data_IF_140075471251
#
_entry.id   IF_140075471251
#
_cell.length_a   1.000
_cell.length_b   1.000
_cell.length_c   1.000
_cell.angle_alpha   90.00
_cell.angle_beta   90.00
_cell.angle_gamma   90.00
#
_symmetry.space_group_name_H-M   'P 1'
#
loop_
_entity.id
_entity.type
_entity.pdbx_description
1 polymer ?
#
# COMPACT_ATOMS: atom_id res chain seq x y z
N UNK A 1 6.01 23.03 -22.11
CA UNK A 1 5.88 23.37 -20.62
C UNK A 1 3.94 23.60 -19.75
N UNK A 2 3.53 22.64 -19.61
CA UNK A 2 2.21 22.16 -18.92
C UNK A 2 2.96 22.77 -16.93
N UNK A 3 3.03 23.36 -16.66
CA UNK A 3 3.02 23.78 -15.59
C UNK A 3 2.00 23.40 -14.27
N UNK A 4 2.19 22.20 -14.17
CA UNK A 4 0.37 22.40 -13.14
C UNK A 4 0.36 23.81 -12.23
N UNK A 5 -1.18 24.37 -12.19
CA UNK A 5 -1.47 25.23 -11.77
C UNK A 5 -1.13 25.54 -10.40
N UNK A 6 -1.26 24.68 -9.48
CA UNK A 6 -0.51 24.25 -8.25
C UNK A 6 1.36 24.68 -8.19
N UNK A 7 1.86 24.52 -8.84
CA UNK A 7 3.52 24.46 -8.30
C UNK A 7 3.73 26.09 -8.45
N UNK A 8 2.71 27.11 -9.54
CA UNK A 8 2.90 28.20 -10.02
C UNK A 8 2.46 28.74 -8.43
N UNK A 9 1.62 28.92 -8.01
CA UNK A 9 0.84 28.59 -6.61
C UNK A 9 2.02 28.62 -5.91
N UNK A 10 2.59 27.85 -5.53
CA UNK A 10 3.26 27.36 -4.56
C UNK A 10 4.73 28.03 -5.04
N UNK A 11 5.18 28.40 -5.61
CA UNK A 11 5.68 29.22 -5.98
C UNK A 11 6.07 30.35 -5.69
N UNK A 12 4.78 30.61 -5.86
CA UNK A 12 5.23 32.39 -5.48
C UNK A 12 4.54 32.65 -3.69
N UNK A 13 4.12 31.12 -3.56
CA UNK A 13 4.15 31.62 -1.69
C UNK A 13 5.41 31.17 -0.91
N UNK A 14 6.12 30.38 -1.42
CA UNK A 14 7.99 30.63 -1.65
C UNK A 14 8.51 31.66 -1.22
N UNK A 15 7.91 32.04 -2.43
CA UNK A 15 8.78 33.52 -3.08
C UNK A 15 8.64 34.64 -1.83
N UNK A 16 7.61 34.47 -0.92
CA UNK A 16 7.55 35.45 -0.24
C UNK A 16 7.92 35.19 0.75
N UNK A 17 8.91 33.85 1.12
CA UNK A 17 9.89 33.92 2.20
C UNK A 17 9.01 33.60 3.58
N UNK A 18 8.30 32.77 3.62
CA UNK A 18 7.62 32.27 4.48
C UNK A 18 8.74 31.45 5.39
N UNK A 19 8.33 32.24 6.89
CA UNK A 19 9.47 31.48 8.47
C UNK A 19 9.33 29.94 8.83
N UNK A 20 8.21 29.29 8.03
CA UNK A 20 8.15 27.86 8.40
C UNK A 20 7.50 27.69 7.10
N UNK A 21 8.05 26.49 6.57
CA UNK A 21 8.26 25.50 5.71
C UNK A 21 7.69 23.86 5.37
N UNK A 22 6.23 23.49 5.55
CA UNK A 22 6.37 22.01 5.51
C UNK A 22 6.26 20.98 4.16
N UNK A 23 7.09 20.20 3.86
CA UNK A 23 6.95 19.77 2.63
C UNK A 23 7.65 18.59 2.50
N UNK A 24 6.97 17.22 1.64
CA UNK A 24 7.86 16.48 1.21
C UNK A 24 8.77 16.16 0.13
N UNK A 25 9.61 15.36 0.16
CA UNK A 25 10.84 15.59 0.08
C UNK A 25 11.18 16.01 -1.86
N UNK A 26 10.27 14.84 -2.30
CA UNK A 26 10.02 15.02 -3.79
C UNK A 26 9.28 16.47 -3.81
N UNK A 27 8.53 16.59 -3.65
CA UNK A 27 7.51 18.24 -3.91
C UNK A 27 8.83 19.38 -3.65
N UNK A 28 9.03 18.79 -2.48
CA UNK A 28 10.42 20.36 -2.10
C UNK A 28 11.38 20.25 -3.47
N UNK A 29 12.01 18.87 -3.62
CA UNK A 29 12.54 18.65 -5.02
C UNK A 29 13.02 19.13 -6.18
N UNK A 30 11.67 19.05 -6.24
CA UNK A 30 11.00 19.89 -7.53
C UNK A 30 10.89 21.29 -7.61
N UNK A 31 10.38 21.77 -6.74
CA UNK A 31 10.48 22.90 -6.67
C UNK A 31 11.95 23.87 -6.60
N UNK A 32 12.99 23.33 -6.27
CA UNK A 32 14.58 23.23 -6.08
C UNK A 32 15.17 23.29 -7.53
N UNK A 33 14.52 21.79 -7.73
CA UNK A 33 15.01 21.73 -9.23
C UNK A 33 14.53 22.87 -10.63
N UNK A 34 13.44 22.83 -10.60
CA UNK A 34 12.40 23.62 -11.52
C UNK A 34 12.30 25.01 -11.42
N UNK A 35 12.60 25.74 -10.21
CA UNK A 35 12.41 27.22 -9.72
C UNK A 35 13.46 27.57 -9.00
N UNK A 36 13.63 28.92 -9.43
CA UNK A 36 14.87 30.10 -8.71
C UNK A 36 13.93 31.17 -7.87
N UNK A 37 12.52 30.70 -7.80
CA UNK A 37 11.59 32.15 -7.34
C UNK A 37 12.40 31.81 -5.45
N UNK A 38 12.79 31.14 -4.98
CA UNK A 38 13.05 30.82 -3.66
C UNK A 38 14.49 30.62 -2.84
N UNK A 39 15.21 31.00 -2.04
CA UNK A 39 16.50 30.27 -1.55
C UNK A 39 16.15 29.76 0.17
N UNK A 40 17.34 28.52 0.14
CA UNK A 40 17.28 28.41 1.48
C UNK A 40 18.16 28.45 2.38
N UNK A 41 19.07 29.99 2.03
CA UNK A 41 20.36 30.01 2.36
C UNK A 41 20.23 30.54 3.88
N UNK A 42 18.92 30.88 4.27
CA UNK A 42 19.10 31.26 5.97
C UNK A 42 17.89 30.25 6.81
N UNK A 43 18.20 29.36 6.09
CA UNK A 43 17.34 28.10 6.77
C UNK A 43 18.20 27.78 8.45
N UNK A 44 17.68 27.71 9.32
CA UNK A 44 18.46 27.52 10.84
C UNK A 44 18.22 26.31 11.30
N UNK A 45 16.85 25.71 10.95
CA UNK A 45 16.20 24.33 11.64
C UNK A 45 16.15 23.46 10.50
N UNK A 46 16.38 22.32 9.89
CA UNK A 46 15.30 21.10 8.83
C UNK A 46 15.39 20.18 10.06
N UNK A 47 14.03 19.95 9.65
CA UNK A 47 13.18 18.70 10.62
C UNK A 47 13.10 18.04 10.06
N UNK A 48 13.25 16.53 9.82
CA UNK A 48 13.21 15.48 8.94
C UNK A 48 12.39 14.24 10.00
N UNK A 49 10.90 14.48 10.04
CA UNK A 49 10.05 13.56 10.07
C UNK A 49 9.65 12.29 10.02
N UNK A 50 9.62 11.30 10.39
CA UNK A 50 8.87 9.77 9.77
C UNK A 50 10.70 9.46 9.21
N UNK A 51 11.87 9.68 9.67
CA UNK A 51 12.85 9.22 8.81
C UNK A 51 13.59 8.02 8.61
N UNK A 52 12.99 6.76 9.57
CA UNK A 52 13.03 5.56 8.52
C UNK A 52 12.18 5.21 7.66
N UNK A 53 10.98 6.23 7.23
CA UNK A 53 10.22 6.02 5.51
C UNK A 53 11.01 6.97 4.95
N UNK A 54 11.72 8.16 5.06
CA UNK A 54 12.60 8.65 3.90
C UNK A 54 13.50 8.06 3.69
N UNK A 55 13.59 7.11 4.14
CA UNK A 55 14.95 6.57 3.90
C UNK A 55 14.85 4.78 3.55
N UNK A 56 13.58 4.11 3.56
CA UNK A 56 13.12 3.08 3.82
C UNK A 56 12.98 2.60 1.65
N UNK A 57 14.59 1.81 1.37
CA UNK A 57 14.31 0.93 0.44
C UNK A 57 13.72 0.69 -0.05
N UNK A 58 12.65 0.51 -1.41
CA UNK A 58 11.67 -0.54 -2.26
C UNK A 58 10.19 -0.01 -2.90
N UNK A 59 10.13 1.59 -2.81
CA UNK A 59 9.23 1.72 -3.58
C UNK A 59 9.05 3.52 -3.93
N UNK A 60 9.59 3.82 -2.51
CA UNK A 60 9.96 5.66 -2.74
C UNK A 60 11.33 5.92 -2.25
N UNK A 61 11.94 6.20 -3.21
CA UNK A 61 12.83 6.06 -2.92
C UNK A 61 13.50 7.66 -2.90
N UNK A 62 13.13 8.39 -1.97
CA UNK A 62 13.45 9.65 -1.33
C UNK A 62 14.90 9.94 -1.34
N UNK A 63 15.99 9.03 -1.74
CA UNK A 63 17.34 9.44 -1.37
C UNK A 63 17.88 10.24 -2.46
N UNK A 64 17.32 10.37 -3.24
CA UNK A 64 17.94 11.51 -4.76
C UNK A 64 17.18 12.95 -3.90
N UNK A 65 15.99 13.01 -3.94
CA UNK A 65 15.44 14.18 -3.67
C UNK A 65 15.83 14.71 -2.05
N UNK A 66 16.02 13.67 -1.25
CA UNK A 66 16.68 14.47 -0.33
C UNK A 66 18.18 14.87 -0.18
N UNK A 67 19.08 13.61 -1.35
CA UNK A 67 20.45 14.82 -2.11
C UNK A 67 20.30 16.70 -2.20
N UNK A 68 19.27 16.12 -3.24
CA UNK A 68 19.25 17.37 -3.82
C UNK A 68 18.76 18.95 -2.80
N UNK A 69 17.65 18.17 -1.59
CA UNK A 69 17.42 19.40 -0.66
C UNK A 69 18.80 19.62 0.50
N UNK A 70 19.41 18.19 0.54
CA UNK A 70 20.22 19.01 1.45
C UNK A 70 21.95 19.36 0.71
N UNK A 71 21.80 19.20 -0.32
CA UNK A 71 23.07 20.20 -1.03
C UNK A 71 22.56 21.15 -1.27
N UNK A 72 20.96 22.26 -0.98
CA UNK A 72 20.99 23.42 -1.32
C UNK A 72 20.83 24.06 0.48
N UNK A 73 20.68 23.51 1.34
CA UNK A 73 21.08 23.90 3.14
C UNK A 73 21.65 24.40 3.32
N UNK A 74 22.05 25.68 4.28
CA UNK A 74 23.48 25.69 4.61
C UNK A 74 24.08 24.88 5.54
N UNK A 75 25.52 24.41 5.32
CA UNK A 75 26.04 23.31 6.55
C UNK A 75 25.88 23.99 7.98
N UNK A 76 25.78 25.79 8.62
CA UNK A 76 25.53 26.22 9.62
C UNK A 76 24.11 25.62 9.87
N UNK A 77 23.66 24.75 10.45
CA UNK A 77 21.84 24.69 10.88
C UNK A 77 21.70 23.57 12.05
N UNK A 78 21.08 23.94 12.71
CA UNK A 78 20.80 22.92 13.81
C UNK A 78 19.46 21.61 12.71
N UNK A 79 20.22 20.32 12.89
CA UNK A 79 19.04 19.18 12.01
C UNK A 79 18.55 18.24 13.54
N UNK A 80 17.38 18.04 13.03
CA UNK A 80 16.26 17.77 14.51
C UNK A 80 15.52 16.34 13.32
N UNK A 81 16.18 14.92 13.65
CA UNK A 81 15.91 13.80 13.27
C UNK A 81 14.58 13.34 13.93
N UNK A 82 13.52 12.69 13.38
CA UNK A 82 12.51 11.96 14.31
C UNK A 82 11.86 10.81 13.56
N UNK A 83 11.82 9.67 14.13
CA UNK A 83 11.74 8.08 13.71
C UNK A 83 10.74 7.66 14.77
N UNK A 84 9.58 6.45 14.28
CA UNK A 84 9.21 5.55 15.11
C UNK A 84 10.64 4.79 15.64
N UNK A 85 10.80 3.93 14.21
CA UNK A 85 11.94 2.54 14.20
C UNK A 85 13.05 3.11 14.39
N UNK A 86 14.34 2.57 15.23
CA UNK A 86 15.63 2.09 14.95
C UNK A 86 15.75 1.47 14.00
N UNK A 87 16.02 1.86 12.93
CA UNK A 87 16.16 0.84 11.49
C UNK A 87 17.73 1.00 11.22
N UNK A 88 17.87 0.17 10.35
CA UNK A 88 19.16 -0.54 10.47
C UNK A 88 20.01 1.10 8.81
N UNK A 89 18.97 1.71 8.31
CA UNK A 89 19.36 2.93 8.10
C UNK A 89 19.73 4.09 9.08
N UNK A 90 19.41 4.22 10.15
CA UNK A 90 19.58 4.81 11.03
C UNK A 90 21.86 5.31 10.84
N UNK A 91 22.42 4.49 10.51
CA UNK A 91 23.83 5.08 10.15
C UNK A 91 24.00 5.52 8.91
N UNK A 92 22.97 5.19 8.15
CA UNK A 92 22.56 6.33 6.96
C UNK A 92 22.35 8.05 7.41
N UNK A 93 21.34 7.74 7.92
CA UNK A 93 20.85 8.76 9.08
C UNK A 93 21.83 10.14 9.49
N UNK A 94 23.01 9.04 10.06
CA UNK A 94 24.30 9.60 10.79
C UNK A 94 25.08 9.92 10.25
N UNK A 95 25.09 9.74 9.21
CA UNK A 95 26.10 10.71 8.11
C UNK A 95 25.78 11.79 7.70
N UNK A 96 23.91 11.66 7.12
CA UNK A 96 23.50 13.24 6.87
C UNK A 96 23.71 14.08 8.29
N UNK A 97 23.39 13.41 9.50
CA UNK A 97 23.45 14.42 10.52
C UNK A 97 24.90 14.98 10.88
N UNK A 98 25.13 16.13 10.76
CA UNK A 98 26.62 16.30 11.11
C UNK A 98 27.03 15.97 12.74
N UNK A 99 28.63 15.95 12.58
CA UNK A 99 29.43 15.85 13.62
C UNK A 99 28.56 15.95 15.35
N UNK A 100 28.20 14.57 15.54
CA UNK A 100 27.61 14.44 16.95
C UNK A 100 26.08 14.56 17.54
N UNK A 101 25.33 13.86 16.67
CA UNK A 101 24.12 14.32 17.09
C UNK A 101 24.13 13.91 18.60
N UNK A 102 23.17 14.62 19.38
CA UNK A 102 22.55 14.07 20.67
C UNK A 102 21.52 13.08 20.04
N UNK A 103 21.39 11.90 21.22
CA UNK A 103 20.73 10.97 20.50
C UNK A 103 20.03 10.70 22.11
N UNK A 104 18.45 10.19 21.74
CA UNK A 104 17.43 10.52 23.09
C UNK A 104 16.87 9.10 22.54
N UNK A 105 16.55 8.23 22.47
CA UNK A 105 15.39 6.55 22.70
C UNK A 105 15.28 6.17 24.05
N UNK A 106 13.76 6.66 23.70
CA UNK A 106 12.64 5.41 24.64
C UNK A 106 12.80 4.33 23.93
N UNK A 107 13.04 3.63 25.53
CA UNK A 107 13.45 1.76 25.33
C UNK A 107 11.83 1.51 25.58
N UNK A 108 11.11 0.30 24.71
CA UNK A 108 10.37 -0.19 25.09
C UNK A 108 10.38 -1.61 24.79
N UNK A 109 10.03 -2.68 25.89
CA UNK A 109 10.10 -3.66 25.78
C UNK A 109 9.13 -4.74 24.78
N UNK A 110 7.99 -3.58 24.31
CA UNK A 110 7.56 -3.67 23.33
C UNK A 110 6.82 -2.64 22.61
N UNK A 111 7.32 -3.37 21.25
CA UNK A 111 6.79 -1.75 20.76
C UNK A 111 5.42 -1.49 20.35
N UNK A 112 4.43 -1.74 20.78
CA UNK A 112 2.87 -1.81 20.54
C UNK A 112 2.62 -0.91 22.39
N UNK A 113 1.36 -0.16 22.03
CA UNK A 113 1.27 0.07 23.76
C UNK A 113 0.54 -1.04 24.20
N UNK A 114 1.21 -0.78 25.63
CA UNK A 114 0.47 -2.09 26.51
C UNK A 114 -1.61 -2.39 26.24
N UNK A 115 -1.78 -0.70 26.54
CA UNK A 115 -3.83 -1.24 26.44
C UNK A 115 -4.33 -1.50 25.11
N UNK A 116 -3.28 -1.86 24.29
CA UNK A 116 -3.55 -1.94 22.67
C UNK A 116 -4.17 -4.04 23.09
N UNK A 117 -5.52 -3.59 22.98
CA UNK A 117 -5.69 -5.21 22.27
C UNK A 117 -5.68 -5.48 20.97
N UNK A 118 -4.35 -6.50 20.71
CA UNK A 118 -4.42 -6.71 19.52
C UNK A 118 -4.85 -8.21 18.89
N UNK A 119 -5.42 -8.51 17.97
CA UNK A 119 -6.12 -9.31 17.44
C UNK A 119 -6.18 -9.87 16.33
N UNK A 120 -6.25 -10.72 15.49
CA UNK A 120 -6.97 -11.15 14.64
C UNK A 120 -8.27 -12.27 13.85
N UNK A 121 -8.54 -12.15 12.84
CA UNK A 121 -9.56 -13.33 12.57
C UNK A 121 -8.70 -14.07 10.99
N UNK A 122 -8.62 -15.36 11.47
CA UNK A 122 -8.68 -15.76 9.79
C UNK A 122 -9.40 -16.71 9.44
N UNK A 123 -9.58 -15.56 7.86
CA UNK A 123 -10.98 -16.17 7.14
C UNK A 123 -10.46 -16.20 5.57
N UNK A 124 -11.24 -16.93 4.27
CA UNK A 124 -10.55 -16.61 3.41
C UNK A 124 -11.11 -15.32 2.77
N UNK A 125 -9.95 -15.08 1.61
CA UNK A 125 -10.02 -14.28 0.99
C UNK A 125 -11.71 -13.69 0.85
N UNK A 126 -12.29 -14.49 -0.33
CA UNK A 126 -13.47 -14.46 -0.97
C UNK A 126 -14.90 -13.92 0.10
N UNK A 127 -14.58 -14.39 1.48
CA UNK A 127 -15.82 -13.75 2.28
C UNK A 127 -15.49 -12.57 3.43
N UNK A 128 -14.09 -12.66 3.33
CA UNK A 128 -13.33 -10.84 3.95
C UNK A 128 -14.13 -10.06 4.55
N UNK A 129 -14.85 -9.44 3.30
CA UNK A 129 -15.80 -8.23 3.31
C UNK A 129 -16.71 -8.67 4.33
N UNK A 130 -17.46 -9.59 4.24
CA UNK A 130 -18.84 -10.30 5.48
C UNK A 130 -18.12 -10.41 6.73
N UNK A 131 -17.55 -10.15 7.15
CA UNK A 131 -16.20 -10.56 8.73
C UNK A 131 -16.43 -9.24 8.93
N UNK A 132 -16.06 -8.57 7.78
CA UNK A 132 -15.43 -6.67 8.20
C UNK A 132 -17.30 -5.88 8.25
N UNK A 133 -18.32 -6.60 7.84
CA UNK A 133 -19.33 -6.21 7.43
C UNK A 133 -19.86 -6.62 9.51
N UNK A 134 -19.86 -7.69 9.17
CA UNK A 134 -19.88 -8.04 10.93
C UNK A 134 -19.52 -7.61 12.05
N UNK A 135 -18.02 -7.69 11.63
CA UNK A 135 -17.46 -6.64 12.19
C UNK A 135 -17.67 -5.16 13.23
N UNK A 136 -17.91 -4.49 12.03
CA UNK A 136 -18.53 -2.86 11.97
C UNK A 136 -19.95 -3.18 12.85
N UNK A 137 -20.61 -3.97 12.42
CA UNK A 137 -22.40 -4.01 12.95
C UNK A 137 -21.95 -4.03 14.25
N UNK A 138 -21.24 -5.25 14.99
CA UNK A 138 -20.91 -5.60 16.30
C UNK A 138 -20.25 -4.36 17.11
N UNK A 139 -19.10 -3.54 17.17
CA UNK A 139 -18.50 -2.44 17.61
C UNK A 139 -20.42 -1.79 17.42
N UNK A 140 -20.88 -1.24 16.63
CA UNK A 140 -21.50 -0.46 16.06
C UNK A 140 -22.51 -0.09 17.42
N UNK A 141 -23.00 -1.89 17.62
CA UNK A 141 -24.65 -2.40 18.27
C UNK A 141 -24.14 -2.16 19.74
N UNK A 142 -22.78 -2.38 19.83
CA UNK A 142 -22.06 -2.30 21.24
C UNK A 142 -21.38 -1.13 21.63
N UNK A 143 -21.24 0.06 20.68
CA UNK A 143 -20.85 1.39 20.99
C UNK A 143 -20.55 1.76 19.77
N UNK A 144 -22.07 2.76 20.70
CA UNK A 144 -22.55 3.81 19.03
C UNK A 144 -21.34 4.42 18.24
N UNK A 145 -20.90 5.33 20.06
CA UNK A 145 -19.74 6.50 19.65
C UNK A 145 -18.40 5.99 18.91
N UNK A 146 -17.58 4.61 18.79
CA UNK A 146 -16.54 4.26 18.44
C UNK A 146 -15.99 4.65 17.70
N UNK A 147 -15.04 5.14 16.92
CA UNK A 147 -14.90 5.95 15.70
C UNK A 147 -14.15 4.63 14.97
N UNK A 148 -13.68 3.75 14.28
CA UNK A 148 -13.23 3.19 13.32
C UNK A 148 -12.89 3.60 11.96
N UNK A 149 -11.08 3.09 12.36
CA UNK A 149 -10.41 3.08 10.96
C UNK A 149 -10.00 1.92 10.53
N UNK A 150 -10.40 1.87 9.05
CA UNK A 150 -9.67 1.15 8.23
C UNK A 150 -9.12 0.85 7.45
N UNK A 151 -7.66 -0.08 7.18
CA UNK A 151 -6.95 -0.02 6.54
C UNK A 151 -7.04 -0.88 5.20
N UNK A 152 -6.41 -0.84 3.98
CA UNK A 152 -6.52 -1.42 2.59
C UNK A 152 -5.44 -0.97 1.97
N UNK A 153 -4.94 -2.04 1.02
CA UNK A 153 -3.72 -1.83 0.44
C UNK A 153 -3.94 -1.33 -1.07
N UNK A 154 -5.04 -0.82 -1.54
CA UNK A 154 -5.39 -0.28 -2.85
C UNK A 154 -6.07 1.17 -2.86
N UNK A 155 -6.34 1.89 -3.73
CA UNK A 155 -7.16 2.98 -3.93
C UNK A 155 -8.24 2.27 -4.47
N UNK A 156 -8.72 1.86 -5.00
CA UNK A 156 -9.46 0.93 -5.65
C UNK A 156 -10.36 0.16 -4.23
N UNK A 157 -10.25 -0.99 -4.01
CA UNK A 157 -10.50 -1.64 -2.47
C UNK A 157 -10.93 -0.65 -1.57
N UNK A 158 -10.11 0.47 -1.46
CA UNK A 158 -10.61 1.64 -0.64
C UNK A 158 -12.11 2.15 -1.12
N UNK A 159 -12.27 2.82 -2.48
CA UNK A 159 -13.54 3.19 -2.96
C UNK A 159 -14.34 2.17 -2.85
N UNK A 160 -14.14 0.48 -3.11
CA UNK A 160 -15.44 0.09 -3.31
C UNK A 160 -15.99 -0.35 -2.00
N UNK A 161 -14.85 -0.61 -0.96
CA UNK A 161 -15.18 -0.99 0.43
C UNK A 161 -16.22 0.59 0.74
N UNK A 162 -15.60 1.69 0.83
CA UNK A 162 -16.88 2.58 0.29
C UNK A 162 -17.99 3.29 0.42
N UNK A 163 -17.87 2.38 -1.14
CA UNK A 163 -19.44 1.95 -1.50
C UNK A 163 -20.28 1.24 -0.98
N UNK A 164 -19.47 0.03 -0.41
CA UNK A 164 -20.50 -1.30 0.35
C UNK A 164 -21.05 -0.65 1.26
N UNK A 165 -19.99 -0.39 2.20
CA UNK A 165 -20.16 0.01 3.60
C UNK A 165 -21.36 1.33 3.71
N UNK A 166 -21.25 1.98 2.36
CA UNK A 166 -22.57 2.59 2.99
C UNK A 166 -24.23 2.21 1.78
N UNK A 167 -24.06 1.10 0.88
CA UNK A 167 -25.24 0.35 0.98
C UNK A 167 -25.68 -0.23 2.21
N UNK A 168 -24.75 -0.87 3.11
CA UNK A 168 -25.05 -1.62 4.11
C UNK A 168 -25.48 -0.67 5.22
N UNK A 169 -25.66 0.85 4.86
CA UNK A 169 -26.20 2.28 5.95
C UNK A 169 -24.95 2.51 6.93
N UNK A 170 -23.81 1.87 6.45
CA UNK A 170 -22.52 2.27 7.50
C UNK A 170 -22.14 4.03 6.53
N UNK A 171 -22.35 4.89 7.29
CA UNK A 171 -21.84 6.29 6.85
C UNK A 171 -20.18 5.89 6.82
N UNK A 172 -19.51 5.79 5.78
CA UNK A 172 -17.83 5.44 5.92
C UNK A 172 -17.53 6.55 4.71
N UNK A 173 -16.49 6.96 4.91
CA UNK A 173 -15.67 7.93 4.42
C UNK A 173 -14.22 7.51 3.67
N UNK A 174 -14.16 7.51 2.14
CA UNK A 174 -12.25 6.71 1.76
C UNK A 174 -11.39 8.27 2.07
N UNK A 175 -10.51 7.69 2.19
CA UNK A 175 -9.01 8.70 2.44
C UNK A 175 -8.11 7.79 1.40
N UNK A 176 -8.04 8.12 0.05
CA UNK A 176 -6.79 7.54 -0.78
C UNK A 176 -6.05 8.80 -1.74
N UNK A 177 -4.69 8.24 -1.78
CA UNK A 177 -4.39 8.86 -2.91
C UNK A 177 -5.03 9.50 -4.29
N UNK A 178 -5.77 8.79 -4.85
CA UNK A 178 -6.28 9.07 -6.13
C UNK A 178 -7.37 9.94 -5.90
N UNK A 179 -7.78 10.54 -4.77
CA UNK A 179 -8.88 11.68 -4.10
C UNK A 179 -8.06 13.19 -4.48
N UNK A 180 -8.72 14.02 -4.43
CA UNK A 180 -8.10 15.29 -4.84
C UNK A 180 -8.24 16.14 -3.30
N UNK A 181 -7.29 16.89 -3.19
CA UNK A 181 -6.55 16.85 -2.02
C UNK A 181 -7.74 18.17 -1.20
N UNK A 182 -8.72 18.58 -1.84
CA UNK A 182 -9.73 19.40 -1.18
C UNK A 182 -10.79 18.41 -0.49
N UNK A 183 -10.70 17.03 -1.22
CA UNK A 183 -11.72 16.19 -0.32
C UNK A 183 -10.79 15.23 0.45
N UNK A 184 -9.84 14.94 0.29
CA UNK A 184 -9.11 14.35 1.50
C UNK A 184 -9.22 15.32 2.91
N UNK A 185 -8.48 16.73 2.69
CA UNK A 185 -9.19 17.62 4.14
C UNK A 185 -10.75 17.36 4.33
N UNK A 186 -11.73 17.68 3.57
CA UNK A 186 -13.12 17.89 3.82
C UNK A 186 -13.40 16.43 4.68
N UNK A 187 -13.21 15.88 3.54
CA UNK A 187 -13.26 13.89 4.45
C UNK A 187 -12.83 13.93 5.66
N UNK A 188 -11.23 14.04 6.08
CA UNK A 188 -10.99 14.29 7.19
C UNK A 188 -11.27 15.29 8.31
N UNK A 189 -11.42 16.63 8.07
CA UNK A 189 -12.46 17.57 8.78
C UNK A 189 -13.88 16.58 9.01
N UNK A 190 -14.62 16.11 8.36
CA UNK A 190 -15.69 15.09 8.74
C UNK A 190 -16.14 13.98 9.41
N UNK A 191 -14.54 13.45 9.28
CA UNK A 191 -14.05 12.31 10.53
C UNK A 191 -13.84 12.94 12.14
N UNK A 192 -12.96 13.63 12.00
CA UNK A 192 -12.44 14.95 13.40
C UNK A 192 -13.55 15.53 13.91
N UNK A 193 -14.97 15.74 13.35
CA UNK A 193 -15.71 16.28 13.85
C UNK A 193 -17.24 15.30 13.80
N UNK A 194 -16.63 14.05 14.12
CA UNK A 194 -17.50 12.86 14.52
C UNK A 194 -18.78 12.67 13.51
N UNK A 195 -18.77 13.59 12.37
CA UNK A 195 -20.19 13.25 11.60
C UNK A 195 -20.05 12.32 11.15
N UNK A 196 -19.10 11.44 10.40
CA UNK A 196 -18.72 9.95 9.96
C UNK A 196 -17.54 9.42 11.15
N UNK A 197 -17.60 8.31 11.91
CA UNK A 197 -17.32 7.23 13.03
C UNK A 197 -16.48 6.52 12.16
N UNK A 198 -16.34 5.94 10.67
CA UNK A 198 -15.53 5.54 9.94
C UNK A 198 -14.97 6.21 8.95
N UNK A 199 -13.76 5.63 8.99
CA UNK A 199 -12.53 6.54 7.58
C UNK A 199 -11.96 4.92 7.14
N UNK A 200 -11.88 4.65 5.97
CA UNK A 200 -11.17 3.77 5.30
C UNK A 200 -9.96 4.50 4.23
N UNK A 201 -8.75 3.89 4.62
CA UNK A 201 -7.47 4.56 4.22
C UNK A 201 -6.72 3.54 3.45
N UNK A 202 -5.62 4.10 2.44
CA UNK A 202 -4.60 3.33 2.56
C UNK A 202 -3.05 4.02 3.15
N UNK A 203 -2.57 3.01 3.42
CA UNK A 203 -1.16 3.62 3.98
C UNK A 203 -1.09 4.58 3.47
N UNK A 204 -0.43 4.86 2.16
CA UNK A 204 0.15 6.52 1.82
C UNK A 204 -0.63 7.48 1.74
N UNK A 205 -2.22 7.60 2.33
CA UNK A 205 -2.93 8.71 2.34
C UNK A 205 -3.42 8.87 3.99
N UNK A 206 -2.94 7.91 4.55
CA UNK A 206 -2.52 8.26 6.51
C UNK A 206 -1.77 9.10 6.66
N UNK A 207 -0.73 9.22 5.97
CA UNK A 207 0.68 9.62 6.08
C UNK A 207 0.62 11.07 6.61
N UNK A 208 1.27 11.72 6.77
CA UNK A 208 1.15 13.16 7.02
C UNK A 208 0.05 13.56 7.22
N UNK A 209 -0.87 13.51 7.34
CA UNK A 209 -2.46 14.18 8.18
C UNK A 209 -2.20 13.67 9.65
N UNK A 210 -2.91 14.48 10.35
CA UNK A 210 -3.03 14.52 11.83
C UNK A 210 -4.28 14.04 11.96
N UNK A 211 -4.71 12.20 12.03
CA UNK A 211 -5.94 11.54 11.87
C UNK A 211 -5.75 11.66 13.46
N UNK A 212 -7.12 11.56 14.37
CA UNK A 212 -7.32 11.79 15.92
C UNK A 212 -7.07 10.39 15.84
N UNK A 213 -7.15 9.95 17.44
CA UNK A 213 -6.96 8.70 17.81
C UNK A 213 -7.99 8.23 17.81
N UNK A 214 -8.10 6.77 17.18
CA UNK A 214 -9.75 6.07 17.10
C UNK A 214 -9.38 4.63 17.92
N UNK A 215 -10.90 4.35 18.43
CA UNK A 215 -10.95 3.49 19.26
C UNK A 215 -10.98 2.11 18.92
N UNK A 216 -10.99 1.65 17.51
CA UNK A 216 -11.10 0.83 16.46
C UNK A 216 -9.94 1.03 15.76
N UNK A 217 -8.97 0.03 15.11
CA UNK A 217 -8.19 -0.42 13.36
C UNK A 217 -8.73 -1.43 13.74
N UNK A 218 -9.37 -1.82 12.33
CA UNK A 218 -9.09 -2.39 11.37
C UNK A 218 -8.03 -2.72 10.21
N UNK A 219 -7.41 -3.52 9.90
CA UNK A 219 -6.46 -3.82 9.12
C UNK A 219 -7.23 -5.27 7.88
N UNK A 220 -7.90 -4.40 7.02
CA UNK A 220 -8.93 -5.15 5.94
C UNK A 220 -7.92 -6.34 5.00
N UNK A 221 -6.71 -5.63 5.08
CA UNK A 221 -5.59 -6.41 4.39
C UNK A 221 -4.53 -6.78 5.61
N UNK A 222 -3.81 -7.77 5.28
CA UNK A 222 -2.79 -7.71 6.41
C UNK A 222 -1.65 -7.17 5.97
N UNK A 223 -0.93 -6.07 6.59
CA UNK A 223 0.53 -5.28 6.21
C UNK A 223 1.56 -6.07 5.83
N UNK A 224 2.02 -5.86 4.71
CA UNK A 224 2.91 -6.87 3.91
C UNK A 224 4.35 -6.50 5.27
N UNK A 225 4.28 -5.30 5.94
CA UNK A 225 5.54 -5.29 6.79
C UNK A 225 5.41 -5.13 7.85
N UNK A 226 5.96 -5.88 8.85
CA UNK A 226 5.54 -5.28 10.76
C UNK A 226 5.32 -3.83 10.74
N UNK A 227 6.68 -3.12 10.66
CA UNK A 227 6.50 -1.90 10.73
C UNK A 227 5.44 -0.79 10.29
N UNK A 228 4.54 -1.11 9.13
CA UNK A 228 3.67 -0.82 8.80
C UNK A 228 2.51 -1.25 9.66
N UNK A 229 2.05 -2.39 10.47
CA UNK A 229 1.35 -2.66 11.12
C UNK A 229 1.63 -1.94 12.26
N UNK A 230 2.68 -1.53 13.14
CA UNK A 230 3.03 -0.85 14.24
C UNK A 230 2.27 0.42 14.09
N UNK A 231 2.60 0.93 12.68
CA UNK A 231 1.96 3.11 12.28
C UNK A 231 0.73 2.32 12.36
N UNK A 232 -0.04 1.54 11.98
CA UNK A 232 -1.21 1.44 11.80
C UNK A 232 -2.24 1.33 13.01
N UNK A 233 -2.04 0.18 13.71
CA UNK A 233 -2.35 0.13 15.19
C UNK A 233 -2.04 0.93 16.33
N UNK A 234 -0.92 1.61 16.01
CA UNK A 234 -0.41 3.25 16.83
C UNK A 234 -1.64 4.19 16.55
N UNK A 235 -2.73 4.02 15.54
CA UNK A 235 -3.73 5.34 15.54
C UNK A 235 -4.72 5.20 16.57
N UNK A 236 -5.10 3.56 17.09
CA UNK A 236 -5.63 3.47 17.91
C UNK A 236 -4.99 3.65 19.97
N UNK A 237 -5.57 3.50 20.78
CA UNK A 237 -4.57 3.12 22.15
C UNK A 237 -3.41 4.53 22.37
N UNK A 238 -3.88 5.54 22.33
CA UNK A 238 -2.59 6.70 22.24
C UNK A 238 -2.90 7.23 23.81
N UNK A 239 -2.30 7.74 24.58
CA UNK A 239 -2.82 8.35 25.75
C UNK A 239 -2.97 7.93 26.94
N UNK A 240 -2.80 6.93 27.14
CA UNK A 240 -3.49 5.89 28.10
C UNK A 240 -4.95 5.20 27.68
N UNK A 241 -5.67 5.43 27.00
CA UNK A 241 -6.81 4.86 26.45
C UNK A 241 -6.69 3.52 26.20
N UNK A 242 -7.40 2.67 26.52
CA UNK A 242 -7.69 1.60 25.33
C UNK A 242 -8.01 1.50 24.16
N UNK A 243 -7.60 0.55 23.18
CA UNK A 243 -7.62 0.20 21.92
C UNK A 243 -7.70 -0.85 21.69
N UNK A 244 -8.51 -1.49 20.11
CA UNK A 244 -8.57 -2.14 19.83
C UNK A 244 -8.41 -2.23 18.48
N UNK A 245 -7.38 -3.24 17.86
CA UNK A 245 -6.88 -3.51 16.92
C UNK A 245 -7.48 -5.29 16.06
N UNK A 246 -8.02 -5.03 15.03
CA UNK A 246 -8.50 -6.29 14.33
C UNK A 246 -7.84 -6.23 12.92
N UNK A 247 -7.14 -7.75 12.95
CA UNK A 247 -6.40 -7.90 11.41
C UNK A 247 -7.07 -9.03 11.10
N UNK A 248 -7.62 -8.99 9.38
CA UNK A 248 -7.93 -9.64 8.60
C UNK A 248 -6.82 -10.80 7.78
N UNK A 249 -6.81 -11.84 8.27
CA UNK A 249 -5.75 -12.60 8.21
C UNK A 249 -6.35 -13.69 6.95
N UNK A 250 -5.74 -14.05 5.84
CA UNK A 250 -6.33 -14.80 4.63
C UNK A 250 -4.90 -15.97 5.47
N UNK A 251 -5.56 -17.23 4.30
CA UNK A 251 -4.63 -18.45 4.74
C UNK A 251 -3.42 -18.06 3.79
N UNK A 252 -2.80 -17.14 2.98
CA UNK A 252 -1.90 -16.57 2.37
C UNK A 252 -1.34 -15.61 2.94
N UNK A 253 -1.26 -14.81 3.86
CA UNK A 253 -0.94 -13.90 4.82
C UNK A 253 -0.54 -14.70 6.52
N UNK A 254 -0.25 -15.98 7.00
CA UNK A 254 0.25 -16.14 7.87
C UNK A 254 1.76 -16.06 8.33
N UNK A 255 2.50 -16.09 7.43
CA UNK A 255 3.55 -15.85 7.31
C UNK A 255 4.12 -14.28 7.47
N UNK A 256 3.37 -13.05 7.45
CA UNK A 256 2.84 -11.67 7.45
C UNK A 256 2.75 -12.03 9.06
N UNK A 257 1.90 -12.27 9.60
CA UNK A 257 1.34 -12.72 11.04
C UNK A 257 2.68 -13.05 11.88
N UNK A 258 3.08 -13.77 10.99
CA UNK A 258 4.79 -14.05 12.39
C UNK A 258 5.44 -13.48 12.30
N UNK A 259 6.15 -12.48 11.00
CA UNK A 259 6.91 -11.53 11.02
C UNK A 259 6.44 -10.40 11.46
N UNK A 260 5.00 -10.54 11.80
CA UNK A 260 4.44 -9.09 12.65
C UNK A 260 4.86 -9.62 14.26
N UNK A 261 4.37 -10.82 15.05
CA UNK A 261 4.43 -11.46 15.87
C UNK A 261 6.21 -11.15 16.83
N UNK A 262 6.88 -11.43 15.38
CA UNK A 262 8.16 -11.68 16.01
C UNK A 262 8.97 -10.25 16.62
N UNK A 263 8.27 -9.06 15.13
CA UNK A 263 8.90 -7.76 15.44
C UNK A 263 7.68 -6.76 16.51
N UNK A 264 7.13 -7.52 17.05
CA UNK A 264 6.40 -6.73 18.37
C UNK A 264 6.75 -7.59 19.92
N UNK A 265 7.57 -8.76 19.74
CA UNK A 265 7.67 -9.61 20.40
C UNK A 265 6.64 -10.34 21.16
N UNK A 266 5.05 -10.05 20.23
CA UNK A 266 3.74 -10.17 21.15
C UNK A 266 2.86 -11.47 20.06
N UNK A 267 2.07 -12.22 20.79
CA UNK A 267 1.46 -13.12 19.70
C UNK A 267 0.07 -12.73 19.60
N UNK A 268 -0.83 -12.30 18.44
CA UNK A 268 -1.39 -12.16 18.07
C UNK A 268 -2.96 -13.14 18.84
N UNK A 269 -3.90 -12.05 19.42
CA UNK A 269 -5.07 -13.16 20.33
C UNK A 269 -6.29 -13.57 18.90
N UNK A 270 -6.68 -14.53 18.78
CA UNK A 270 -8.07 -14.89 18.01
C UNK A 270 -9.21 -14.10 18.28
N UNK A 271 -9.96 -13.53 17.14
CA UNK A 271 -10.67 -12.30 17.54
C UNK A 271 -11.75 -14.07 17.58
N UNK A 272 -12.74 -14.20 18.32
CA UNK A 272 -14.02 -15.13 18.43
C UNK A 272 -15.17 -14.63 17.70
N UNK A 273 -15.62 -15.07 16.30
CA UNK A 273 -16.79 -14.52 15.50
C UNK A 273 -17.44 -15.58 15.03
N UNK A 274 -19.06 -15.39 15.39
CA UNK A 274 -19.92 -16.42 15.20
C UNK A 274 -20.26 -16.79 13.63
N UNK A 275 -19.63 -17.58 13.36
CA UNK A 275 -19.45 -17.82 11.46
C UNK A 275 -20.79 -17.92 10.71
N UNK A 276 -21.97 -18.31 11.67
CA UNK A 276 -23.39 -18.25 11.29
C UNK A 276 -23.41 -16.89 11.19
N UNK A 277 -23.25 -15.92 12.05
CA UNK A 277 -24.09 -14.62 11.13
C UNK A 277 -23.05 -13.73 10.06
N UNK A 278 -21.92 -13.86 9.91
CA UNK A 278 -21.49 -13.93 8.75
C UNK A 278 -21.91 -14.65 7.20
N UNK A 279 -22.49 -15.76 7.51
CA UNK A 279 -23.13 -16.62 6.63
C UNK A 279 -24.04 -16.16 6.24
N UNK A 280 -25.24 -15.45 6.98
CA UNK A 280 -26.74 -15.18 6.58
C UNK A 280 -25.90 -13.84 5.59
N UNK A 281 -25.38 -12.99 6.25
CA UNK A 281 -25.01 -11.64 5.44
C UNK A 281 -24.04 -11.97 3.83
N UNK A 282 -23.37 -12.88 4.04
CA UNK A 282 -22.38 -13.35 2.94
C UNK A 282 -23.10 -13.08 1.62
N UNK A 283 -23.74 -13.85 1.40
CA UNK A 283 -24.44 -13.57 -0.10
C UNK A 283 -24.36 -12.16 -0.43
N UNK A 284 -25.55 -11.56 0.18
CA UNK A 284 -25.64 -9.76 0.16
C UNK A 284 -24.51 -8.95 0.26
N UNK A 285 -23.06 -9.08 1.21
CA UNK A 285 -22.26 -8.75 0.92
C UNK A 285 -21.41 -8.65 -0.44
N UNK A 286 -21.29 -10.39 -1.23
CA UNK A 286 -20.57 -10.55 -2.20
C UNK A 286 -21.09 -9.79 -3.09
N UNK A 287 -22.67 -9.98 -3.54
CA UNK A 287 -23.33 -9.54 -4.71
C UNK A 287 -23.30 -7.64 -4.91
N UNK A 288 -23.49 -7.11 -3.54
CA UNK A 288 -23.40 -5.83 -3.08
C UNK A 288 -21.77 -4.86 -3.56
N UNK A 289 -20.96 -5.57 -3.26
CA UNK A 289 -19.21 -5.47 -3.93
C UNK A 289 -19.68 -5.97 -5.18
N UNK A 290 -19.90 -6.94 -5.70
CA UNK A 290 -19.82 -6.68 -7.30
C UNK A 290 -20.40 -5.87 -7.76
N UNK A 291 -21.55 -5.09 -7.59
CA UNK A 291 -22.19 -4.07 -7.91
C UNK A 291 -21.81 -3.00 -7.56
N UNK A 292 -20.77 -2.44 -6.57
CA UNK A 292 -19.82 -0.50 -6.23
C UNK A 292 -18.88 -1.75 -7.23
N UNK A 293 -17.79 -2.86 -7.78
CA UNK A 293 -17.16 -2.70 -8.73
C UNK A 293 -17.46 -2.63 -9.89
N UNK A 294 -18.46 -2.55 -10.44
CA UNK A 294 -19.06 -2.52 -11.99
C UNK A 294 -19.33 -0.58 -11.70
N UNK A 295 -20.21 -0.41 -10.52
CA UNK A 295 -20.41 0.61 -10.72
C UNK A 295 -18.78 1.81 -11.04
N UNK A 296 -18.15 1.22 -10.03
CA UNK A 296 -16.47 1.96 -10.12
C UNK A 296 -15.90 1.93 -11.36
N UNK A 297 -16.09 0.91 -12.13
CA UNK A 297 -15.54 0.27 -13.38
C UNK A 297 -15.98 1.80 -14.58
N UNK A 298 -17.12 1.42 -14.65
CA UNK A 298 -18.46 2.32 -15.22
C UNK A 298 -17.86 3.89 -15.50
N UNK A 299 -17.10 4.25 -13.75
CA UNK A 299 -16.64 5.96 -13.54
C UNK A 299 -15.55 6.27 -13.99
N UNK A 300 -14.52 5.25 -15.07
CA UNK A 300 -13.37 5.62 -15.44
C UNK A 300 -12.44 6.03 -14.24
N UNK A 301 -12.57 5.20 -13.08
CA UNK A 301 -11.55 5.28 -12.09
C UNK A 301 -10.00 5.14 -12.18
N UNK A 302 -9.97 4.13 -13.26
CA UNK A 302 -8.86 3.75 -13.96
C UNK A 302 -8.11 4.51 -14.74
N UNK A 303 -9.59 5.42 -15.85
CA UNK A 303 -8.49 6.56 -16.94
C UNK A 303 -7.72 7.63 -15.65
N UNK A 304 -8.16 8.15 -14.98
CA UNK A 304 -7.60 9.04 -13.79
C UNK A 304 -6.12 8.64 -13.28
N UNK A 305 -5.81 6.53 -13.43
CA UNK A 305 -4.81 6.68 -13.03
C UNK A 305 -3.55 6.44 -14.34
N UNK A 306 -4.76 5.86 -15.46
CA UNK A 306 -4.03 6.13 -16.97
C UNK A 306 -2.95 7.51 -16.88
N UNK A 307 -4.02 8.87 -16.66
CA UNK A 307 -3.97 10.06 -17.02
C UNK A 307 -3.13 10.53 -15.95
N UNK A 308 -3.24 10.24 -14.73
CA UNK A 308 -1.72 10.42 -13.66
C UNK A 308 -0.54 9.88 -14.29
N UNK A 309 -0.37 7.88 -14.65
CA UNK A 309 0.65 8.33 -15.11
C UNK A 309 1.00 8.61 -16.58
N UNK A 310 0.44 8.95 -17.32
CA UNK A 310 1.03 9.19 -18.55
C UNK A 310 1.56 11.10 -18.21
N UNK A 311 0.74 11.45 -17.49
CA UNK A 311 1.23 12.85 -17.17
C UNK A 311 2.98 12.66 -16.06
N UNK A 312 3.23 11.76 -15.68
CA UNK A 312 3.96 11.33 -14.75
C UNK A 312 4.88 10.80 -16.04
N UNK A 313 5.22 10.34 -17.04
CA UNK A 313 5.80 9.60 -18.49
C UNK A 313 6.35 11.13 -18.62
N UNK A 314 5.82 12.08 -19.20
CA UNK A 314 6.03 13.62 -19.49
C UNK A 314 6.42 14.18 -18.88
N UNK A 315 6.50 14.13 -17.33
CA UNK A 315 7.30 14.85 -16.22
C UNK A 315 8.70 14.53 -16.22
N UNK A 316 9.02 13.23 -16.10
CA UNK A 316 10.03 12.08 -16.52
C UNK A 316 10.85 12.26 -18.28
N UNK A 317 10.07 13.42 -18.67
CA UNK A 317 10.72 13.82 -20.28
C UNK A 317 10.51 12.00 -21.06
N UNK A 318 9.60 11.40 -21.21
CA UNK A 318 9.41 10.38 -21.42
C UNK A 318 8.20 10.74 -22.24
N UNK A 319 7.80 10.44 -23.48
CA UNK A 319 6.91 10.39 -24.39
C UNK A 319 5.56 9.31 -24.37
N UNK A 320 4.52 9.26 -23.49
CA UNK A 320 3.84 8.44 -23.49
C UNK A 320 3.66 7.51 -24.07
N UNK A 321 3.08 7.79 -25.69
CA UNK A 321 2.66 7.50 -26.80
C UNK A 321 3.82 6.62 -27.57
N UNK A 322 5.36 6.83 -27.46
CA UNK A 322 6.14 5.89 -28.09
C UNK A 322 6.82 4.86 -26.76
N UNK A 323 6.32 5.34 -25.52
CA UNK A 323 6.77 4.42 -24.57
C UNK A 323 5.46 3.38 -24.47
N UNK A 324 4.06 3.46 -25.07
CA UNK A 324 2.93 2.41 -24.98
C UNK A 324 3.10 1.76 -26.44
N UNK A 325 3.53 2.14 -27.43
CA UNK A 325 3.88 1.85 -28.54
C UNK A 325 5.26 0.27 -28.48
N UNK A 326 6.00 0.98 -27.19
CA UNK A 326 7.66 -0.04 -27.17
C UNK A 326 6.67 -1.27 -26.58
N UNK A 327 5.87 -1.02 -25.57
CA UNK A 327 5.30 -1.94 -24.57
C UNK A 327 4.39 -3.03 -25.42
N UNK A 328 3.67 -2.24 -26.19
CA UNK A 328 2.67 -2.96 -27.07
C UNK A 328 3.43 -4.08 -28.72
N UNK A 329 5.03 -3.84 -28.70
CA UNK A 329 5.21 -4.50 -29.47
C UNK A 329 6.12 -5.32 -28.94
N UNK A 330 6.55 -4.93 -27.63
CA UNK A 330 7.55 -6.02 -26.91
C UNK A 330 6.36 -7.02 -26.34
N UNK A 331 5.19 -6.77 -25.79
CA UNK A 331 3.95 -8.12 -25.51
C UNK A 331 3.74 -8.24 -27.06
N UNK A 332 3.55 -7.64 -28.01
CA UNK A 332 3.64 -8.61 -29.30
C UNK A 332 4.92 -9.67 -29.68
N UNK A 333 5.76 -9.15 -29.24
CA UNK A 333 6.61 -10.25 -28.91
C UNK A 333 7.00 -11.50 -28.46
N UNK A 334 6.51 -10.95 -27.04
CA UNK A 334 6.62 -12.23 -25.78
C UNK A 334 5.53 -12.90 -26.27
N UNK A 335 4.25 -12.52 -27.30
CA UNK A 335 3.30 -13.25 -27.78
C UNK A 335 3.53 -14.22 -28.71
N UNK A 336 4.31 -13.24 -29.67
CA UNK A 336 4.96 -14.38 -30.72
C UNK A 336 5.95 -15.64 -30.29
N UNK A 337 7.18 -15.13 -29.54
CA UNK A 337 7.55 -16.36 -28.55
C UNK A 337 7.11 -17.30 -27.84
N UNK A 338 5.97 -17.17 -27.28
CA UNK A 338 5.44 -17.91 -26.42
C UNK A 338 4.61 -19.04 -27.53
N UNK A 339 4.04 -18.50 -28.64
CA UNK A 339 3.13 -19.47 -29.58
C UNK A 339 4.29 -19.96 -30.29
N UNK A 340 5.49 -19.49 -30.72
CA UNK A 340 6.43 -19.83 -31.57
C UNK A 340 7.17 -21.80 -30.34
N UNK A 341 7.35 -21.21 -29.48
CA UNK A 341 7.99 -22.04 -28.01
C UNK A 341 7.09 -22.88 -27.81
N UNK A 342 5.40 -23.16 -27.85
CA UNK A 342 4.56 -23.89 -27.62
C UNK A 342 4.34 -24.90 -29.00
N UNK A 343 4.65 -24.22 -30.49
CA UNK A 343 4.77 -25.01 -31.47
C UNK A 343 6.23 -26.03 -31.78
N UNK A 344 6.72 -25.10 -30.93
CA UNK A 344 8.39 -26.42 -30.95
C UNK A 344 8.24 -27.31 -30.25
N UNK A 345 7.85 -27.21 -29.12
CA UNK A 345 7.25 -28.63 -27.96
C UNK A 345 6.23 -29.33 -28.66
N UNK A 346 5.32 -28.80 -29.25
CA UNK A 346 4.33 -29.89 -29.98
C UNK A 346 5.35 -30.63 -31.18
N UNK A 347 6.08 -30.29 -32.15
CA UNK A 347 6.52 -30.49 -32.94
C UNK A 347 8.08 -31.90 -32.04
N UNK A 348 8.36 -31.29 -30.74
CA UNK A 348 8.99 -32.39 -30.39
C UNK A 348 7.99 -33.52 -29.61
N UNK A 349 7.05 -33.28 -29.41
CA UNK A 349 6.18 -34.43 -28.57
C UNK A 349 5.97 -35.15 -29.51
N UNK A 350 5.57 -34.49 -31.02
CA UNK A 350 5.17 -35.32 -31.98
C UNK A 350 6.46 -36.29 -32.44
N UNK A 351 7.59 -35.97 -32.31
CA UNK A 351 8.75 -36.25 -32.96
C UNK A 351 9.23 -38.00 -32.29
N UNK A 352 9.03 -37.46 -30.87
CA UNK A 352 9.21 -38.77 -29.71
C UNK A 352 8.11 -39.28 -29.77
N UNK A 353 6.68 -38.98 -30.07
CA UNK A 353 5.69 -39.89 -30.46
C UNK A 353 6.24 -41.29 -31.42
N UNK A 354 6.74 -40.49 -32.94
CA UNK A 354 6.95 -41.08 -34.17
C UNK A 354 7.80 -41.89 -33.92
N UNK A 355 8.67 -41.69 -33.22
CA UNK A 355 10.53 -42.66 -33.09
C UNK A 355 10.02 -44.00 -32.12
N UNK A 356 8.70 -43.56 -30.72
CA UNK A 356 7.96 -44.54 -30.12
C UNK A 356 7.27 -45.84 -31.36
N UNK A 357 6.38 -44.93 -31.65
CA UNK A 357 5.55 -45.57 -32.87
C UNK A 357 6.38 -46.87 -33.81
N UNK A 358 7.55 -45.87 -34.03
CA UNK A 358 8.45 -46.92 -34.67
C UNK A 358 9.56 -48.08 -34.18
N UNK A 359 9.77 -47.51 -32.90
CA UNK A 359 9.81 -48.96 -31.85
C UNK A 359 9.53 -50.04 -31.60
N UNK A 360 8.46 -49.54 -31.54
CA UNK A 360 6.76 -50.51 -31.32
C UNK A 360 6.68 -51.35 -32.82
N UNK A 361 6.76 -50.96 -33.63
CA UNK A 361 6.57 -51.79 -34.97
C UNK A 361 8.16 -52.36 -35.41
N UNK A 362 9.64 -52.30 -34.86
CA UNK A 362 10.31 -52.81 -35.02
C UNK A 362 10.38 -54.32 -34.24
N UNK A 363 9.52 -54.19 -32.80
CA UNK A 363 9.37 -55.82 -32.20
C UNK A 363 8.04 -56.46 -32.73
N UNK A 364 7.83 -56.21 -33.21
CA UNK A 364 6.61 -57.23 -34.23
C UNK A 364 7.18 -57.76 -35.58
N UNK A 365 8.04 -58.50 -35.83
CA UNK A 365 8.31 -59.24 -36.81
C UNK A 365 8.33 -60.93 -36.35
N UNK A 366 7.59 -62.10 -37.08
CA UNK A 366 7.52 -63.14 -36.16
C UNK A 366 8.59 -64.04 -36.67
N UNK A 367 9.19 -64.46 -35.93
CA UNK A 367 10.43 -65.36 -35.89
C UNK A 367 9.78 -66.47 -36.39
N UNK A 368 9.59 -66.97 -37.59
CA UNK A 368 8.79 -68.34 -38.33
C UNK A 368 9.86 -69.58 -37.35
N UNK A 369 9.61 -70.32 -36.54
CA UNK A 369 10.30 -71.39 -36.71
C UNK A 369 10.37 -72.49 -37.81
N UNK A 370 10.78 -72.70 -38.16
CA UNK A 370 10.88 -74.37 -39.13
C UNK A 370 10.05 -75.17 -37.90
N UNK A 371 9.10 -75.99 -38.82
CA UNK A 371 9.30 -77.66 -38.33
C UNK A 371 10.09 -78.56 -39.02
N UNK A 372 10.58 -79.31 -37.88
CA UNK A 372 11.16 -80.53 -38.75
C UNK A 372 10.58 -81.82 -38.80
N UNK A 373 10.35 -82.10 -39.79
CA UNK A 373 10.37 -83.94 -39.54
C UNK A 373 10.57 -84.58 -40.76
N UNK A 374 11.45 -85.59 -41.10
CA UNK A 374 11.94 -86.61 -41.78
C UNK A 374 13.33 -86.63 -42.55
#
# INVERSE_FOLDING_TARGET
MIWKPYMVTQGLELSRKPHVVVATPGRLADHIRSSDTFDMKRLRFLILDEADRLLEQGCTDFTKDLEVILNVVPAKRQTLLFSATLTDTLQELKSIAMNKPFFWEQKSEVRTVEELDQRYILTPEKVKDAYLVNLIQKFQDEHDDWSIMIFTNTCKNCQILTMMLREFKFPAIALHSMMKQRQRFANLAKFKSNVFKILIATDVAARGLDIPTVQVVINHNTPGLPKIYIHRVGRTARAGRNGVSITLVTQYDIHLVGAIEEQIQAKLKEYPVQEKEVLKILTQVNVTRRQCEIKLEATDFDEKKEINKKKQMILEGKDPDLEEKRKNELAKIKREKRKFKGRVQEAIQKKKGKMLMKKTNCKTAPSQTAPGSS
#
